data_IF_280978883998
#
_entry.id   IF_280978883998
#
_cell.length_a   1.000
_cell.length_b   1.000
_cell.length_c   1.000
_cell.angle_alpha   90.00
_cell.angle_beta   90.00
_cell.angle_gamma   90.00
#
_symmetry.space_group_name_H-M   'P 1'
#
loop_
_entity.id
_entity.type
_entity.pdbx_description
1 polymer ?
#
# COMPACT_ATOMS: atom_id res chain seq x y z
N UNK A 1 -33.77 -49.87 -34.96
CA UNK A 1 -33.87 -48.58 -35.20
C UNK A 1 -34.58 -47.57 -34.31
N UNK A 2 -35.33 -47.89 -33.52
CA UNK A 2 -36.41 -47.39 -32.33
C UNK A 2 -35.71 -47.51 -30.92
N UNK A 3 -34.50 -48.55 -30.74
CA UNK A 3 -34.31 -48.45 -29.67
C UNK A 3 -33.32 -47.93 -28.87
N UNK A 4 -32.51 -47.26 -30.28
CA UNK A 4 -31.34 -46.76 -29.70
C UNK A 4 -31.62 -45.05 -29.65
N UNK A 5 -33.00 -44.58 -30.26
CA UNK A 5 -33.24 -43.27 -29.90
C UNK A 5 -33.91 -42.88 -28.26
N UNK A 6 -34.29 -44.16 -27.54
CA UNK A 6 -34.88 -43.76 -26.16
C UNK A 6 -33.69 -43.76 -25.36
N UNK A 7 -32.69 -44.43 -25.76
CA UNK A 7 -31.06 -44.78 -24.86
C UNK A 7 -30.74 -43.49 -25.49
N UNK A 8 -30.79 -42.36 -26.42
CA UNK A 8 -30.44 -41.19 -26.29
C UNK A 8 -30.25 -40.21 -25.51
N UNK A 9 -31.98 -40.19 -25.65
CA UNK A 9 -32.60 -39.68 -25.26
C UNK A 9 -32.86 -39.28 -23.49
N UNK A 10 -32.69 -40.61 -22.86
CA UNK A 10 -32.33 -40.84 -21.52
C UNK A 10 -30.99 -40.16 -20.90
N UNK A 11 -29.83 -40.60 -21.84
CA UNK A 11 -28.19 -40.58 -22.15
C UNK A 11 -28.77 -38.57 -21.73
N UNK A 12 -29.28 -38.07 -22.84
CA UNK A 12 -29.11 -36.04 -22.91
C UNK A 12 -29.60 -35.76 -21.71
N UNK A 13 -30.99 -36.46 -21.13
CA UNK A 13 -32.28 -36.19 -19.92
C UNK A 13 -31.04 -35.92 -18.68
N UNK A 14 -30.04 -37.30 -18.64
CA UNK A 14 -29.26 -37.24 -17.22
C UNK A 14 -28.45 -36.58 -17.41
N UNK A 15 -27.88 -36.37 -18.18
CA UNK A 15 -26.35 -34.71 -18.76
C UNK A 15 -27.03 -33.52 -18.42
N UNK A 16 -28.44 -33.11 -18.75
CA UNK A 16 -28.62 -32.27 -18.44
C UNK A 16 -29.30 -31.84 -16.75
N UNK A 17 -29.69 -32.81 -15.82
CA UNK A 17 -30.38 -33.06 -14.79
C UNK A 17 -28.70 -32.96 -13.88
N UNK A 18 -27.19 -32.94 -14.56
CA UNK A 18 -26.62 -33.11 -13.97
C UNK A 18 -25.40 -31.88 -14.16
N UNK A 19 -25.68 -31.22 -15.20
CA UNK A 19 -24.89 -30.21 -15.07
C UNK A 19 -26.18 -28.84 -14.85
N UNK A 20 -27.11 -28.57 -14.48
CA UNK A 20 -27.90 -27.69 -14.19
C UNK A 20 -27.71 -27.06 -12.70
N UNK A 21 -27.18 -28.16 -11.99
CA UNK A 21 -26.91 -27.82 -10.55
C UNK A 21 -25.39 -27.18 -10.56
N UNK A 22 -24.24 -27.33 -11.51
CA UNK A 22 -22.78 -27.08 -11.99
C UNK A 22 -23.60 -25.41 -12.39
N UNK A 23 -24.34 -25.31 -13.46
CA UNK A 23 -25.02 -23.72 -13.90
C UNK A 23 -25.28 -22.90 -12.78
N UNK A 24 -26.00 -23.41 -11.82
CA UNK A 24 -26.52 -22.76 -10.56
C UNK A 24 -25.86 -22.25 -9.83
N UNK A 25 -24.49 -23.36 -9.74
CA UNK A 25 -23.46 -23.24 -8.29
C UNK A 25 -22.66 -22.12 -8.77
N UNK A 26 -22.22 -21.72 -10.22
CA UNK A 26 -21.38 -20.97 -10.98
C UNK A 26 -22.17 -19.87 -11.33
N UNK A 27 -23.17 -19.59 -11.14
CA UNK A 27 -24.03 -18.54 -11.28
C UNK A 27 -24.12 -17.70 -10.31
N UNK A 28 -24.13 -18.91 -8.66
CA UNK A 28 -24.38 -17.78 -7.53
C UNK A 28 -22.81 -17.53 -6.65
N UNK A 29 -22.16 -18.16 -7.56
CA UNK A 29 -20.68 -17.60 -7.65
C UNK A 29 -20.44 -16.39 -8.01
N UNK A 30 -20.72 -16.21 -9.39
CA UNK A 30 -20.73 -15.28 -10.08
C UNK A 30 -21.31 -13.78 -9.21
N UNK A 31 -22.53 -13.85 -8.83
CA UNK A 31 -23.19 -13.29 -8.08
C UNK A 31 -22.64 -12.42 -6.66
N UNK A 32 -21.69 -13.78 -5.87
CA UNK A 32 -21.06 -13.85 -4.62
C UNK A 32 -19.58 -12.55 -5.42
N UNK A 33 -19.27 -13.13 -6.19
CA UNK A 33 -18.31 -12.94 -6.90
C UNK A 33 -18.42 -10.88 -7.16
N UNK A 34 -19.23 -10.44 -7.63
CA UNK A 34 -19.88 -9.12 -7.95
C UNK A 34 -20.34 -8.60 -6.79
N UNK A 35 -20.36 -9.34 -5.57
CA UNK A 35 -20.53 -8.80 -4.31
C UNK A 35 -19.53 -8.08 -3.65
N UNK A 36 -18.67 -8.92 -3.52
CA UNK A 36 -17.16 -9.15 -3.19
C UNK A 36 -16.78 -8.08 -3.65
N UNK A 37 -16.71 -7.68 -5.10
CA UNK A 37 -16.24 -6.65 -6.09
C UNK A 37 -16.82 -5.40 -6.07
N UNK A 38 -18.04 -5.04 -4.96
CA UNK A 38 -18.38 -4.00 -4.93
C UNK A 38 -18.16 -3.50 -3.49
N UNK A 39 -17.82 -4.35 -2.50
CA UNK A 39 -17.14 -4.56 -1.11
C UNK A 39 -15.72 -4.18 -0.92
N UNK A 40 -14.94 -4.48 -2.05
CA UNK A 40 -13.42 -4.29 -2.24
C UNK A 40 -12.97 -2.81 -3.11
N UNK A 41 -14.28 -2.26 -3.83
CA UNK A 41 -14.20 -1.45 -4.43
C UNK A 41 -13.49 -1.51 -5.50
N UNK A 42 -14.34 -1.17 -6.78
CA UNK A 42 -13.33 -1.55 -8.45
C UNK A 42 -11.88 -0.81 -9.03
N UNK A 43 -11.63 0.36 -7.83
CA UNK A 43 -10.40 0.85 -7.83
C UNK A 43 -9.01 -0.66 -7.48
N UNK A 44 -9.55 -1.10 -5.85
CA UNK A 44 -8.35 -1.97 -5.75
C UNK A 44 -7.94 -3.14 -6.83
N UNK A 45 -9.13 -4.11 -6.78
CA UNK A 45 -9.56 -5.07 -7.59
C UNK A 45 -8.85 -4.69 -9.34
N UNK A 46 -9.06 -3.51 -10.46
CA UNK A 46 -8.48 -3.04 -11.34
C UNK A 46 -6.99 -2.59 -11.08
N UNK A 47 -6.15 -2.34 -9.53
CA UNK A 47 -5.52 -2.00 -9.58
C UNK A 47 -4.64 -3.59 -9.28
N UNK A 48 -5.12 -4.47 -8.19
CA UNK A 48 -4.75 -6.28 -8.35
C UNK A 48 -4.86 -6.90 -9.56
N UNK A 49 -5.33 -6.52 -10.29
CA UNK A 49 -5.50 -7.18 -11.68
C UNK A 49 -4.10 -6.33 -12.76
N UNK A 50 -3.98 -5.28 -12.39
CA UNK A 50 -2.80 -4.58 -13.17
C UNK A 50 -1.14 -4.96 -12.47
N UNK A 51 -1.82 -5.09 -10.83
CA UNK A 51 -0.23 -5.24 -10.09
C UNK A 51 -0.13 -7.10 -10.50
N UNK A 52 -1.17 -8.18 -10.51
CA UNK A 52 -0.93 -9.39 -11.19
C UNK A 52 -0.04 -9.55 -12.56
N UNK A 53 -0.81 -8.70 -13.80
CA UNK A 53 -0.02 -8.30 -15.00
C UNK A 53 1.67 -8.07 -14.45
N UNK A 54 1.61 -6.94 -13.63
CA UNK A 54 3.00 -6.48 -13.53
C UNK A 54 3.59 -7.42 -12.24
N UNK A 55 3.57 -8.57 -11.87
CA UNK A 55 4.76 -9.06 -11.09
C UNK A 55 4.88 -10.45 -12.15
N UNK A 56 3.68 -10.93 -12.88
CA UNK A 56 3.85 -11.86 -14.24
C UNK A 56 4.49 -11.23 -15.23
N UNK A 57 5.44 -10.02 -15.14
CA UNK A 57 6.28 -9.32 -15.84
C UNK A 57 7.64 -9.20 -15.26
N UNK A 58 8.90 -10.35 -16.21
CA UNK A 58 10.25 -10.34 -15.52
C UNK A 58 10.57 -8.86 -15.24
N UNK A 59 10.30 -7.63 -15.65
CA UNK A 59 10.94 -6.36 -15.21
C UNK A 59 10.65 -6.29 -13.83
N UNK A 60 9.64 -7.11 -12.87
CA UNK A 60 9.90 -6.53 -11.45
C UNK A 60 11.03 -7.90 -10.82
N UNK A 61 11.54 -8.70 -11.25
CA UNK A 61 12.75 -9.51 -11.15
C UNK A 61 14.01 -8.36 -10.83
N UNK A 62 14.22 -7.46 -11.57
CA UNK A 62 14.98 -6.17 -11.89
C UNK A 62 14.70 -5.36 -11.11
N UNK A 63 13.89 -4.87 -10.06
CA UNK A 63 13.77 -4.05 -8.87
C UNK A 63 13.60 -5.03 -7.60
N UNK A 64 13.75 -6.01 -7.67
CA UNK A 64 13.84 -6.54 -6.25
C UNK A 64 15.47 -6.22 -5.20
N UNK A 65 16.07 -5.78 -6.11
CA UNK A 65 17.83 -5.25 -5.03
C UNK A 65 16.99 -3.63 -4.49
N UNK A 66 16.15 -2.70 -5.43
CA UNK A 66 15.59 -1.94 -4.61
C UNK A 66 14.71 -2.50 -3.46
N UNK A 67 13.97 -3.54 -3.47
CA UNK A 67 12.71 -3.28 -2.22
C UNK A 67 14.01 -4.04 -1.21
N UNK A 68 14.54 -4.74 -1.72
CA UNK A 68 15.85 -5.68 -0.21
C UNK A 68 16.66 -4.78 0.14
N UNK A 69 17.34 -3.34 -0.33
CA UNK A 69 18.16 -2.58 0.20
C UNK A 69 16.90 -1.93 0.89
N UNK A 70 16.29 -1.65 0.82
CA UNK A 70 15.09 -1.08 1.49
C UNK A 70 14.93 -1.82 3.52
N UNK A 71 14.59 -2.96 2.64
CA UNK A 71 14.07 -3.99 3.60
C UNK A 71 15.25 -3.89 4.79
N UNK A 72 16.56 -4.17 4.12
CA UNK A 72 17.84 -4.36 5.18
C UNK A 72 18.16 -2.85 5.96
N UNK A 73 17.57 -2.03 5.88
CA UNK A 73 18.39 -0.95 6.64
C UNK A 73 17.58 -1.00 7.79
N UNK A 74 16.20 -1.45 8.00
CA UNK A 74 15.68 -1.86 9.28
C UNK A 74 15.04 -3.21 9.63
N UNK A 75 16.22 -4.10 10.33
CA UNK A 75 16.30 -5.51 10.27
C UNK A 75 15.56 -5.99 11.46
N UNK A 76 14.50 -5.05 12.20
CA UNK A 76 13.64 -5.22 13.14
C UNK A 76 12.29 -5.79 12.78
N UNK A 77 11.64 -4.55 11.49
CA UNK A 77 10.35 -4.33 10.38
C UNK A 77 10.88 -5.44 9.40
N UNK A 78 11.66 -6.51 9.17
CA UNK A 78 11.83 -7.19 7.80
C UNK A 78 10.83 -8.15 8.24
N UNK A 79 10.68 -8.78 8.88
CA UNK A 79 9.60 -9.60 9.23
C UNK A 79 8.22 -9.34 8.52
N UNK A 80 7.49 -8.03 9.11
CA UNK A 80 6.27 -7.46 8.68
C UNK A 80 6.32 -7.13 7.36
N UNK A 81 7.55 -6.79 6.88
CA UNK A 81 8.03 -6.00 5.69
C UNK A 81 7.79 -7.34 4.55
N UNK A 82 8.13 -8.54 4.66
CA UNK A 82 7.99 -9.81 4.55
C UNK A 82 6.48 -10.17 4.02
N UNK A 83 5.58 -9.93 5.50
CA UNK A 83 4.44 -10.38 5.58
C UNK A 83 3.73 -9.98 4.58
N UNK A 84 3.87 -8.44 4.27
CA UNK A 84 3.59 -7.19 3.41
C UNK A 84 3.48 -7.16 2.14
N UNK A 85 5.06 -7.57 1.72
CA UNK A 85 5.47 -7.95 0.22
C UNK A 85 4.65 -9.17 -0.27
N UNK A 86 4.63 -10.29 0.35
CA UNK A 86 4.17 -11.11 0.13
C UNK A 86 2.57 -11.54 -0.07
N UNK A 87 1.98 -10.90 1.14
CA UNK A 87 0.70 -10.36 1.07
C UNK A 87 0.61 -9.52 -0.68
N UNK A 88 1.02 -8.84 -1.07
CA UNK A 88 0.86 -8.17 -1.92
C UNK A 88 1.05 -8.83 -3.61
N UNK A 89 1.65 -10.06 -3.64
CA UNK A 89 1.97 -10.90 -4.61
C UNK A 89 2.14 -12.17 -4.46
N UNK A 90 1.19 -12.98 -4.22
CA UNK A 90 1.30 -14.29 -3.96
C UNK A 90 1.28 -14.54 -5.31
N UNK A 91 1.40 -15.28 -6.05
CA UNK A 91 1.16 -15.79 -7.20
C UNK A 91 2.02 -17.54 -7.47
N UNK A 92 0.78 -18.28 -7.74
CA UNK A 92 1.19 -19.45 -8.34
C UNK A 92 2.57 -19.85 -9.35
N UNK A 93 3.48 -20.60 -9.39
CA UNK A 93 4.37 -20.67 -10.06
C UNK A 93 4.14 -22.32 -10.45
N UNK A 94 4.65 -23.01 -11.61
CA UNK A 94 4.37 -24.45 -12.25
C UNK A 94 6.35 -25.01 -11.99
N UNK A 95 6.29 -25.79 -11.39
CA UNK A 95 7.80 -26.73 -11.65
C UNK A 95 7.49 -27.92 -12.16
N UNK A 96 8.39 -27.70 -13.56
CA UNK A 96 7.89 -29.24 -15.00
C UNK A 96 8.86 -29.80 -14.25
N UNK A 97 9.88 -30.02 -13.35
CA UNK A 97 10.99 -30.58 -12.54
C UNK A 97 10.66 -31.80 -11.85
N UNK A 98 9.73 -31.25 -10.61
CA UNK A 98 8.89 -31.87 -10.10
C UNK A 98 7.58 -31.74 -10.19
N UNK A 99 6.69 -31.16 -11.15
CA UNK A 99 5.60 -31.59 -11.58
C UNK A 99 4.64 -31.17 -10.20
N UNK A 100 4.95 -30.12 -9.60
CA UNK A 100 4.41 -28.98 -8.43
C UNK A 100 4.01 -28.11 -8.74
N UNK A 101 3.07 -27.33 -8.23
CA UNK A 101 2.61 -25.63 -8.11
C UNK A 101 3.39 -25.26 -6.73
N UNK A 102 3.60 -24.36 -6.92
CA UNK A 102 4.40 -23.63 -5.62
C UNK A 102 4.10 -22.28 -5.86
N UNK A 103 3.80 -21.82 -4.41
CA UNK A 103 3.77 -20.07 -4.66
C UNK A 103 5.25 -19.32 -4.49
N UNK A 104 5.32 -18.68 -5.51
CA UNK A 104 6.50 -17.53 -5.78
C UNK A 104 6.14 -16.21 -4.72
N UNK A 105 7.35 -16.52 -3.64
CA UNK A 105 7.18 -15.48 -2.74
C UNK A 105 8.76 -14.87 -2.91
N UNK A 106 8.69 -13.59 -2.64
CA UNK A 106 9.99 -12.66 -2.42
C UNK A 106 10.78 -13.30 -1.40
N UNK A 107 12.16 -13.66 -1.99
CA UNK A 107 13.46 -14.60 -1.00
C UNK A 107 14.46 -12.97 -0.61
N UNK A 108 14.22 -13.51 0.77
CA UNK A 108 15.27 -12.58 1.63
C UNK A 108 16.40 -12.42 1.65
N UNK A 109 16.65 -13.95 1.11
CA UNK A 109 18.16 -14.96 1.21
C UNK A 109 18.84 -14.54 -0.06
N UNK A 110 18.08 -13.84 -0.93
CA UNK A 110 18.90 -13.27 -2.52
C UNK A 110 19.71 -12.61 -2.51
N UNK A 111 20.85 -12.41 -2.92
CA UNK A 111 22.04 -11.35 -2.42
C UNK A 111 22.15 -10.57 -4.13
N UNK A 112 21.87 -9.50 -4.04
CA UNK A 112 22.15 -8.21 -4.74
C UNK A 112 22.96 -7.86 -5.15
N UNK A 113 24.41 -6.94 -5.65
CA UNK A 113 25.10 -6.09 -5.73
C UNK A 113 25.14 -4.61 -5.40
N UNK A 114 25.37 -3.71 -5.58
CA UNK A 114 25.06 -2.64 -5.35
C UNK A 114 24.86 -1.68 -6.78
N UNK A 115 25.24 -2.87 -8.00
CA UNK A 115 25.40 -2.02 -9.56
C UNK A 115 24.39 -3.10 -9.91
N UNK A 116 23.37 -3.74 -9.51
CA UNK A 116 22.01 -4.46 -9.46
C UNK A 116 21.15 -3.54 -9.22
N UNK A 117 20.80 -2.26 -7.77
CA UNK A 117 20.52 -1.27 -7.69
C UNK A 117 20.44 -0.62 -8.77
N UNK A 118 21.90 0.27 -9.13
CA UNK A 118 21.98 1.17 -9.93
C UNK A 118 21.12 0.82 -11.36
N UNK A 119 21.46 -0.75 -11.93
CA UNK A 119 20.37 -1.01 -12.98
C UNK A 119 19.18 -0.79 -13.09
N UNK A 120 18.37 -1.31 -11.44
CA UNK A 120 17.03 -1.02 -11.24
C UNK A 120 16.73 -0.09 -11.30
N UNK A 121 17.30 1.12 -10.94
CA UNK A 121 17.10 2.70 -10.95
C UNK A 121 17.37 2.72 -12.97
N UNK A 122 17.78 2.44 -13.21
CA UNK A 122 18.16 2.71 -14.59
C UNK A 122 16.88 1.96 -15.49
N UNK A 123 16.36 0.80 -15.12
CA UNK A 123 15.17 0.60 -15.89
C UNK A 123 14.02 1.29 -15.21
N UNK A 124 13.53 1.68 -13.77
CA UNK A 124 12.68 2.01 -14.43
C UNK A 124 12.22 3.66 -14.70
N UNK A 125 13.93 4.61 -14.70
CA UNK A 125 13.72 5.73 -15.45
C UNK A 125 13.53 5.61 -16.77
N UNK A 126 13.50 3.94 -17.34
CA UNK A 126 12.60 3.72 -19.07
C UNK A 126 11.55 4.33 -18.55
N UNK A 127 10.69 4.08 -17.94
CA UNK A 127 9.00 3.51 -17.74
C UNK A 127 8.41 4.73 -17.87
N UNK A 128 6.98 5.18 -17.97
CA UNK A 128 6.51 5.91 -17.66
C UNK A 128 6.11 6.80 -16.65
N UNK A 129 6.16 7.92 -16.51
CA UNK A 129 6.19 8.63 -14.88
C UNK A 129 4.98 8.02 -13.72
N UNK A 130 3.94 7.56 -14.17
CA UNK A 130 2.35 7.18 -13.56
C UNK A 130 2.96 5.71 -12.87
N UNK A 131 4.05 4.73 -13.29
CA UNK A 131 4.63 3.89 -13.21
C UNK A 131 5.59 3.59 -11.85
N UNK A 132 6.71 4.70 -11.96
CA UNK A 132 7.74 5.32 -11.50
C UNK A 132 6.70 5.89 -10.01
N UNK A 133 5.72 6.68 -10.22
CA UNK A 133 4.37 7.06 -9.09
C UNK A 133 4.52 5.80 -8.47
N UNK A 134 3.91 4.96 -8.97
CA UNK A 134 3.31 3.84 -8.52
C UNK A 134 4.01 3.15 -7.69
N UNK A 135 5.35 2.53 -8.65
CA UNK A 135 6.57 1.84 -7.31
C UNK A 135 6.85 2.41 -6.11
N UNK A 136 7.58 3.86 -6.18
CA UNK A 136 7.62 4.86 -5.39
C UNK A 136 6.84 4.67 -3.84
N UNK A 137 5.11 5.03 -4.38
CA UNK A 137 3.95 4.76 -3.15
C UNK A 137 4.04 3.28 -2.88
N UNK A 138 4.60 2.08 -3.42
CA UNK A 138 4.48 1.10 -2.94
C UNK A 138 5.72 0.67 -1.78
N UNK A 139 6.86 1.74 -2.56
CA UNK A 139 8.13 1.42 -0.86
C UNK A 139 7.48 1.97 -0.35
N UNK A 140 6.98 3.55 0.19
CA UNK A 140 6.56 3.81 1.14
C UNK A 140 5.27 2.75 2.00
N UNK A 141 4.88 2.69 1.40
CA UNK A 141 3.58 1.63 1.99
C UNK A 141 4.46 0.23 2.79
N UNK A 142 5.52 0.16 1.82
CA UNK A 142 6.08 -0.85 2.37
C UNK A 142 7.14 -0.80 3.61
N UNK A 143 7.86 0.33 3.51
CA UNK A 143 8.45 0.76 4.94
C UNK A 143 7.60 1.59 6.13
N UNK A 144 6.20 1.67 5.71
CA UNK A 144 5.32 1.76 7.00
C UNK A 144 5.16 0.39 7.48
N UNK A 145 5.75 0.41 8.44
CA UNK A 145 5.76 -0.50 9.76
C UNK A 145 4.84 0.10 11.22
N UNK A 146 4.85 -0.57 12.34
CA UNK A 146 4.11 -0.48 13.63
C UNK A 146 4.50 1.06 14.04
N UNK A 147 6.02 1.52 13.85
CA UNK A 147 6.71 2.19 14.80
C UNK A 147 6.86 3.36 13.44
N UNK A 148 6.61 3.19 12.65
CA UNK A 148 6.76 4.43 11.84
C UNK A 148 7.58 4.67 10.61
N UNK A 149 8.10 4.87 9.92
CA UNK A 149 8.94 4.84 8.95
C UNK A 149 10.48 5.01 9.28
N UNK A 150 12.15 3.97 9.51
CA UNK A 150 12.88 4.32 10.15
C UNK A 150 13.54 5.61 9.03
N UNK A 151 14.74 6.63 9.81
CA UNK A 151 15.62 7.51 9.08
C UNK A 151 16.08 6.50 7.86
N UNK A 152 16.85 5.52 7.95
CA UNK A 152 17.87 5.09 7.18
C UNK A 152 16.59 4.93 5.93
N UNK A 153 15.84 3.91 5.79
CA UNK A 153 14.50 3.82 4.81
C UNK A 153 14.05 4.63 4.35
N UNK A 154 13.61 6.07 5.09
CA UNK A 154 13.51 7.34 4.80
C UNK A 154 14.26 8.59 4.11
N UNK A 155 15.65 8.14 3.96
CA UNK A 155 16.55 8.78 3.12
C UNK A 155 16.82 7.83 1.94
N UNK A 156 16.84 6.65 2.00
CA UNK A 156 16.77 6.03 1.11
C UNK A 156 15.77 6.24 0.06
N UNK A 157 14.63 5.74 0.66
CA UNK A 157 13.39 6.66 -0.24
C UNK A 157 13.10 8.30 -0.82
N UNK A 158 13.79 9.06 -0.07
CA UNK A 158 14.09 10.16 -0.58
C UNK A 158 15.16 10.26 -1.78
N UNK A 159 15.77 9.46 -1.84
CA UNK A 159 17.09 9.36 -2.65
C UNK A 159 16.87 8.72 -4.05
N UNK A 160 15.88 7.53 -3.65
CA UNK A 160 15.03 7.15 -5.14
C UNK A 160 14.21 7.86 -5.65
N UNK A 161 13.53 8.50 -5.27
CA UNK A 161 12.73 9.85 -5.23
C UNK A 161 13.38 10.71 -6.58
N UNK A 162 14.88 11.12 -5.35
CA UNK A 162 15.56 12.29 -6.60
C UNK A 162 16.26 11.56 -7.69
N UNK A 163 16.78 10.02 -7.98
CA UNK A 163 16.81 9.60 -8.71
C UNK A 163 16.15 9.38 -10.09
N UNK A 164 15.01 9.11 -9.21
CA UNK A 164 13.59 8.64 -10.63
C UNK A 164 13.44 10.07 -10.77
N UNK A 165 13.72 11.43 -11.26
CA UNK A 165 13.76 12.52 -10.83
C UNK A 165 11.77 13.53 -11.18
N UNK A 166 11.80 12.97 -9.64
CA UNK A 166 10.00 13.40 -9.11
C UNK A 166 10.42 14.73 -9.50
N UNK A 167 8.98 15.57 -9.47
CA UNK A 167 8.98 16.97 -9.16
C UNK A 167 9.19 17.88 -7.84
N UNK A 168 9.01 19.20 -7.70
CA UNK A 168 8.93 19.42 -6.42
C UNK A 168 7.41 19.20 -5.62
N UNK A 169 6.72 19.08 -6.21
CA UNK A 169 5.22 18.87 -6.36
C UNK A 169 5.04 17.66 -5.60
N UNK A 170 5.99 16.94 -6.04
CA UNK A 170 5.30 15.50 -5.63
C UNK A 170 6.31 15.31 -4.53
N UNK A 171 7.51 14.97 -4.21
CA UNK A 171 8.52 15.56 -3.42
C UNK A 171 7.01 15.71 -2.12
N UNK A 172 6.93 17.27 -2.09
CA UNK A 172 6.09 17.65 -1.07
C UNK A 172 4.73 16.71 -0.76
N UNK A 173 4.13 16.46 -1.79
CA UNK A 173 3.13 15.36 -1.46
C UNK A 173 3.82 13.79 -0.85
N UNK A 174 4.23 13.05 -0.93
CA UNK A 174 5.02 12.23 -0.20
C UNK A 174 5.42 12.87 1.28
N UNK A 175 6.19 14.04 1.26
CA UNK A 175 6.55 14.08 2.43
C UNK A 175 5.49 14.77 3.50
N UNK A 176 4.48 15.63 2.87
CA UNK A 176 3.09 15.65 3.58
C UNK A 176 2.23 14.51 3.85
N UNK A 177 2.27 13.65 3.28
CA UNK A 177 1.81 11.79 3.07
C UNK A 177 2.42 11.14 4.15
N UNK A 178 3.75 10.91 4.44
CA UNK A 178 4.59 9.99 5.26
C UNK A 178 5.37 10.50 6.24
N UNK A 179 5.96 11.94 5.65
CA UNK A 179 7.03 12.72 6.68
C UNK A 179 6.38 12.40 7.94
N UNK A 180 4.63 12.51 8.40
CA UNK A 180 4.22 12.62 10.03
C UNK A 180 4.66 10.97 10.89
N UNK A 181 5.40 10.02 10.15
CA UNK A 181 5.09 8.57 10.47
C UNK A 181 6.72 8.37 10.58
N UNK A 182 7.56 9.44 10.12
CA UNK A 182 8.78 9.07 10.80
C UNK A 182 9.10 8.76 12.15
N UNK A 183 10.25 7.76 12.52
CA UNK A 183 10.36 6.93 13.84
C UNK A 183 11.51 8.11 14.40
N UNK A 184 12.31 9.10 13.87
CA UNK A 184 12.86 9.94 14.31
C UNK A 184 12.30 11.40 13.69
N UNK A 185 11.69 11.86 14.80
CA UNK A 185 11.06 13.28 14.80
C UNK A 185 12.05 14.29 15.11
N UNK A 186 12.40 14.63 14.00
CA UNK A 186 13.76 15.64 14.04
C UNK A 186 12.35 16.94 14.37
N UNK A 187 12.78 17.54 15.72
CA UNK A 187 12.16 18.67 16.03
C UNK A 187 12.71 19.61 15.25
N UNK A 188 12.45 20.27 13.92
CA UNK A 188 13.56 21.19 13.47
C UNK A 188 13.00 22.38 14.24
N UNK A 189 13.77 22.75 15.01
CA UNK A 189 13.99 24.45 15.50
C UNK A 189 14.23 25.19 14.27
N UNK A 190 13.83 25.47 13.44
CA UNK A 190 13.48 26.93 12.45
C UNK A 190 12.44 26.61 11.32
N UNK A 191 11.95 27.78 11.50
CA UNK A 191 11.22 28.52 10.13
C UNK A 191 9.69 27.81 10.47
N UNK A 192 8.38 29.08 10.51
CA UNK A 192 8.50 30.42 10.15
C UNK A 192 6.91 30.78 11.32
N UNK A 193 7.18 31.35 11.90
CA UNK A 193 6.32 32.22 12.78
C UNK A 193 5.77 32.96 11.38
N UNK A 194 4.35 32.90 11.36
CA UNK A 194 3.58 32.92 9.56
C UNK A 194 2.37 33.48 10.55
N UNK A 195 1.94 34.40 10.70
CA UNK A 195 1.46 35.52 11.16
C UNK A 195 0.35 35.11 11.16
N UNK A 196 -0.39 35.07 12.62
CA UNK A 196 -2.00 34.46 13.56
C UNK A 196 -3.25 35.16 12.41
N UNK A 197 -3.82 34.41 11.20
CA UNK A 197 -4.71 35.55 10.95
C UNK A 197 -6.03 35.39 12.16
N UNK A 198 -6.80 36.05 12.12
CA UNK A 198 -8.22 35.80 13.37
C UNK A 198 -9.24 35.06 13.71
N UNK A 199 -8.67 33.66 13.87
CA UNK A 199 -9.60 32.46 14.24
C UNK A 199 -10.48 32.67 15.36
N UNK A 200 -11.90 32.54 15.44
CA UNK A 200 -12.45 32.83 16.79
C UNK A 200 -12.09 32.05 17.72
N UNK A 201 -11.55 32.30 18.94
CA UNK A 201 -11.15 31.43 20.23
C UNK A 201 -11.92 29.93 20.39
N UNK A 202 -13.04 30.22 20.20
CA UNK A 202 -14.31 28.95 20.07
C UNK A 202 -13.46 28.02 19.36
N UNK A 203 -13.39 28.08 18.17
CA UNK A 203 -12.65 27.19 17.19
C UNK A 203 -11.42 26.54 17.30
N UNK A 204 -10.37 27.05 17.54
CA UNK A 204 -9.62 26.68 18.32
C UNK A 204 -9.59 26.25 19.32
N UNK A 205 -10.31 26.38 20.17
CA UNK A 205 -10.45 25.31 21.26
C UNK A 205 -10.85 23.70 20.60
N UNK A 206 -11.55 23.47 19.50
CA UNK A 206 -12.23 22.34 18.83
C UNK A 206 -10.87 22.18 18.32
N UNK A 207 -10.11 22.42 17.28
CA UNK A 207 -8.94 21.91 16.91
C UNK A 207 -7.57 21.33 17.52
N UNK A 208 -7.69 22.06 18.80
CA UNK A 208 -6.71 21.36 20.22
C UNK A 208 -7.18 20.45 20.51
N UNK A 209 -8.50 20.25 20.67
CA UNK A 209 -9.10 18.81 21.41
C UNK A 209 -9.57 17.62 20.56
N UNK A 210 -9.06 17.84 19.42
CA UNK A 210 -8.93 16.60 18.20
C UNK A 210 -7.95 16.70 18.38
N UNK A 211 -6.45 16.90 18.47
CA UNK A 211 -4.95 16.61 18.46
C UNK A 211 -5.07 16.00 20.31
N UNK A 212 -6.37 16.06 21.12
CA UNK A 212 -5.76 15.74 22.67
C UNK A 212 -5.21 16.55 23.28
N UNK A 213 -5.39 17.79 23.39
CA UNK A 213 -4.34 18.79 23.56
C UNK A 213 -5.45 20.00 24.24
N UNK A 214 -4.46 20.60 25.49
CA UNK A 214 -5.75 21.98 26.05
C UNK A 214 -4.71 23.34 24.92
N UNK A 215 -5.78 24.22 25.15
CA UNK A 215 -5.37 25.46 24.46
C UNK A 215 -4.02 25.83 25.26
N UNK A 216 -2.89 26.56 23.71
CA UNK A 216 -2.07 26.31 24.50
C UNK A 216 -0.91 25.59 24.20
N UNK A 217 -1.19 24.12 24.25
CA UNK A 217 -0.12 23.40 23.82
C UNK A 217 1.28 24.03 23.13
N UNK A 218 2.49 23.73 23.14
CA UNK A 218 3.60 24.05 22.46
C UNK A 218 3.46 23.45 21.35
N UNK A 219 4.35 24.26 20.69
CA UNK A 219 4.54 23.69 19.07
C UNK A 219 5.08 21.95 19.16
N UNK A 220 6.19 22.04 20.00
CA UNK A 220 6.48 20.65 20.24
C UNK A 220 5.07 19.48 20.93
N UNK A 221 4.20 19.88 21.62
CA UNK A 221 3.14 18.73 21.95
C UNK A 221 2.20 18.73 20.91
N UNK A 222 2.30 19.96 20.20
CA UNK A 222 1.19 19.71 18.47
C UNK A 222 2.04 19.11 18.08
N UNK A 223 2.94 18.66 17.60
CA UNK A 223 3.88 17.88 16.51
C UNK A 223 3.70 16.62 16.74
N UNK A 224 4.20 16.32 18.11
CA UNK A 224 3.74 15.05 19.08
C UNK A 224 2.68 14.50 19.24
N UNK A 225 1.86 15.21 19.19
CA UNK A 225 0.45 14.92 19.08
C UNK A 225 0.08 14.17 17.82
N UNK A 226 0.08 15.20 16.40
CA UNK A 226 -0.12 14.66 15.64
C UNK A 226 0.58 13.53 14.94
N UNK A 227 1.74 13.80 15.20
CA UNK A 227 2.74 12.10 14.86
C UNK A 227 2.19 11.16 15.79
N UNK A 228 1.65 11.02 16.78
CA UNK A 228 1.27 10.05 17.57
C UNK A 228 0.16 9.49 17.22
N UNK A 229 -0.99 10.36 16.24
CA UNK A 229 -2.51 10.23 15.84
C UNK A 229 -2.11 9.49 13.94
N UNK A 230 -1.00 10.29 13.81
CA UNK A 230 -0.74 9.43 12.45
C UNK A 230 -0.08 7.66 12.62
N UNK A 231 1.01 8.10 13.42
CA UNK A 231 0.89 6.45 13.75
C UNK A 231 0.01 5.22 13.99
N UNK A 232 -1.18 5.88 14.71
CA UNK A 232 -2.34 5.15 14.81
C UNK A 232 -3.17 4.95 14.01
N UNK A 233 -3.21 6.27 13.81
CA UNK A 233 -5.26 6.43 12.35
C UNK A 233 -4.25 6.15 10.51
N UNK A 234 -3.04 6.25 10.47
CA UNK A 234 -2.94 6.14 8.85
C UNK A 234 -3.19 5.08 8.46
N UNK A 235 -4.18 5.27 6.74
CA UNK A 235 -4.65 4.12 6.50
C UNK A 235 -3.54 2.94 5.88
N UNK A 236 -2.16 3.75 5.61
CA UNK A 236 -1.38 2.46 4.80
C UNK A 236 -0.64 1.66 5.99
N UNK A 237 -0.82 1.49 7.27
CA UNK A 237 -0.66 1.20 8.32
C UNK A 237 -1.26 -0.36 8.65
N UNK A 238 -0.56 -1.31 8.45
CA UNK A 238 -1.02 -2.89 8.21
C UNK A 238 -2.12 -2.99 9.01
N UNK A 239 -2.48 -2.51 10.45
CA UNK A 239 -3.39 -2.91 11.15
C UNK A 239 -4.32 -2.43 11.26
N UNK A 240 -4.42 -1.49 10.42
CA UNK A 240 -5.37 -0.17 9.87
C UNK A 240 -6.18 -0.77 8.56
N UNK A 241 -5.68 -2.21 8.12
CA UNK A 241 -6.05 -2.41 6.80
C UNK A 241 -8.27 -2.53 6.53
N UNK A 242 -8.37 -3.30 7.86
CA UNK A 242 -10.00 -3.44 7.84
C UNK A 242 -10.55 -2.34 7.69
N UNK A 243 -9.63 -1.27 8.29
CA UNK A 243 -10.69 0.09 8.76
C UNK A 243 -10.11 1.48 7.55
N UNK A 244 -9.82 1.12 6.40
CA UNK A 244 -9.27 1.98 6.08
C UNK A 244 -10.16 3.71 5.48
N UNK A 245 -11.36 3.26 5.19
CA UNK A 245 -12.36 4.52 5.08
C UNK A 245 -12.31 5.00 6.34
N UNK A 246 -12.26 4.61 7.14
CA UNK A 246 -12.31 5.45 8.64
C UNK A 246 -11.36 6.29 9.04
N UNK A 247 -10.05 5.68 8.82
CA UNK A 247 -8.58 5.88 8.95
C UNK A 247 -8.70 7.20 8.07
N UNK A 248 -9.12 7.05 7.08
CA UNK A 248 -9.34 8.52 5.85
C UNK A 248 -9.80 9.50 6.47
N UNK A 249 -10.98 9.17 7.21
CA UNK A 249 -11.93 10.84 7.49
C UNK A 249 -10.96 10.97 8.85
N UNK A 250 -10.59 10.18 9.65
CA UNK A 250 -10.11 10.69 10.81
C UNK A 250 -8.66 11.36 10.16
N UNK A 251 -7.69 11.30 9.60
CA UNK A 251 -6.32 11.65 8.88
C UNK A 251 -7.19 12.86 8.72
N UNK A 252 -7.88 13.09 7.92
CA UNK A 252 -8.75 14.15 7.30
C UNK A 252 -8.41 15.25 8.32
N UNK A 253 -9.63 14.75 9.18
CA UNK A 253 -10.02 15.84 10.43
C UNK A 253 -8.53 16.76 11.25
N UNK A 254 -7.93 15.41 11.78
CA UNK A 254 -6.03 15.45 12.33
C UNK A 254 -5.62 16.51 11.61
N UNK A 255 -5.32 16.16 10.22
CA UNK A 255 -4.33 17.12 9.11
C UNK A 255 -5.29 18.83 9.63
N UNK A 256 -6.32 18.41 9.38
CA UNK A 256 -7.40 20.18 9.10
C UNK A 256 -7.03 20.61 10.40
N UNK A 257 -7.05 19.67 12.10
CA UNK A 257 -6.50 20.49 13.03
C UNK A 257 -5.49 21.05 13.05
N UNK A 258 -4.36 20.25 12.99
CA UNK A 258 -3.16 20.49 12.56
C UNK A 258 -2.28 21.81 11.58
N UNK A 259 -3.09 22.09 10.39
CA UNK A 259 -3.14 22.98 10.01
C UNK A 259 -3.59 24.38 10.56
N UNK A 260 -4.60 24.23 11.23
CA UNK A 260 -5.56 25.78 11.58
C UNK A 260 -5.19 25.40 12.97
N UNK A 261 -4.28 25.02 13.82
CA UNK A 261 -3.38 25.20 14.84
C UNK A 261 -1.85 26.04 14.69
N UNK A 262 -1.59 25.71 13.33
CA UNK A 262 -0.19 26.24 12.47
C UNK A 262 -0.36 27.14 12.13
N UNK A 263 -1.13 27.80 11.29
CA UNK A 263 -1.71 29.12 10.76
C UNK A 263 -2.12 29.71 11.46
#
# INVERSE_FOLDING_TARGET
>A
MVKDIAGYLYVCSIAIVLILPIIMDIRDGWKKQKEQEKELGMSEKRASRRYASIIQNPIYGELYPIVQKMCRLNLDAQSSQEEQINGWFTSEGYDEHFGVMYDKKFDFNMTYRDADFDLAIQILNKEPMSYRQFFVEKLFKLAVVDDGIHIDEWNLLMDIMKQLKFNKNYFDFFIKRYGPLRTEFEADEQGEKQSTKNIPVSQLKAYFAILGLEEGASDVEIKRAYHNLALQHHPDLPKNANRVSECEELMSRINEAYEKIRN
#
